data_IF_857877567212
#
_entry.id   IF_857877567212
#
_cell.length_a   1.000
_cell.length_b   1.000
_cell.length_c   1.000
_cell.angle_alpha   90.00
_cell.angle_beta   90.00
_cell.angle_gamma   90.00
#
_symmetry.space_group_name_H-M   'P 1'
#
loop_
_entity.id
_entity.type
_entity.pdbx_description
1 polymer ?
#
# COMPACT_ATOMS: atom_id res chain seq x y z
N UNK A 1 27.34 5.57 -9.95
CA UNK A 1 27.65 4.88 -10.99
C UNK A 1 27.92 5.17 -12.22
N UNK A 2 28.74 4.62 -13.36
CA UNK A 2 29.46 5.60 -14.50
C UNK A 2 28.60 5.32 -15.33
N UNK A 3 28.63 6.69 -16.15
CA UNK A 3 27.52 6.92 -17.24
C UNK A 3 27.63 5.54 -18.49
N UNK A 4 29.11 5.34 -18.56
CA UNK A 4 29.26 4.20 -19.45
C UNK A 4 28.56 2.85 -19.45
N UNK A 5 28.50 2.52 -17.78
CA UNK A 5 27.71 1.17 -17.38
C UNK A 5 26.05 1.58 -17.70
N UNK A 6 25.82 2.93 -17.78
CA UNK A 6 24.30 3.03 -17.55
C UNK A 6 23.81 2.78 -19.09
N UNK A 7 24.77 3.28 -19.97
CA UNK A 7 24.58 3.25 -21.61
C UNK A 7 24.37 1.46 -21.98
N UNK A 8 25.33 0.90 -21.28
CA UNK A 8 25.46 -0.78 -21.92
C UNK A 8 23.76 -1.35 -21.25
N UNK A 9 23.14 -0.90 -20.04
CA UNK A 9 22.27 -1.03 -19.65
C UNK A 9 20.90 -1.21 -20.33
N UNK A 10 20.82 -0.01 -21.15
CA UNK A 10 20.11 0.89 -21.75
C UNK A 10 19.69 0.07 -23.42
N UNK A 11 20.74 -0.56 -23.65
CA UNK A 11 20.94 -1.40 -25.18
C UNK A 11 20.49 -2.90 -24.57
N UNK A 12 20.93 -3.33 -23.07
CA UNK A 12 20.59 -4.21 -22.99
C UNK A 12 19.00 -4.21 -22.95
N UNK A 13 18.64 -3.29 -22.08
CA UNK A 13 16.94 -3.82 -22.01
C UNK A 13 16.04 -3.58 -23.50
N UNK A 14 17.02 -2.65 -24.42
CA UNK A 14 16.04 -2.30 -26.01
C UNK A 14 16.18 -3.85 -26.34
N UNK A 15 17.43 -4.83 -26.41
CA UNK A 15 17.68 -6.30 -27.17
C UNK A 15 16.89 -7.01 -26.72
N UNK A 16 16.82 -6.98 -25.02
CA UNK A 16 15.76 -8.14 -24.63
C UNK A 16 14.60 -7.76 -24.27
N UNK A 17 13.73 -6.97 -24.59
CA UNK A 17 12.28 -6.51 -24.77
C UNK A 17 11.96 -6.31 -23.25
N UNK A 18 12.65 -5.97 -22.29
CA UNK A 18 12.34 -5.77 -21.14
C UNK A 18 11.50 -4.15 -20.65
N UNK A 19 10.37 -4.38 -20.25
CA UNK A 19 9.51 -3.38 -20.01
C UNK A 19 10.19 -2.22 -18.92
N UNK A 20 10.80 -2.63 -18.03
CA UNK A 20 11.46 -2.04 -17.00
C UNK A 20 12.64 -2.68 -16.53
N UNK A 21 13.60 -2.42 -16.18
CA UNK A 21 14.65 -2.61 -15.06
C UNK A 21 15.49 -1.60 -14.09
N UNK A 22 15.53 -2.41 -12.61
CA UNK A 22 16.33 -1.66 -12.04
C UNK A 22 17.42 -2.25 -11.49
N UNK A 23 18.14 -1.41 -11.19
CA UNK A 23 19.68 -1.48 -10.61
C UNK A 23 20.21 -0.94 -9.42
N UNK A 24 20.53 -1.39 -8.18
CA UNK A 24 21.12 -0.89 -7.36
C UNK A 24 22.38 -1.19 -6.96
N UNK A 25 23.57 -0.18 -6.82
CA UNK A 25 24.63 -0.52 -6.37
C UNK A 25 25.35 0.37 -5.29
N UNK A 26 25.06 0.09 -3.91
CA UNK A 26 25.38 1.00 -2.94
C UNK A 26 24.26 1.70 -2.49
N UNK A 27 24.57 3.05 -1.84
CA UNK A 27 23.92 3.97 -2.25
C UNK A 27 22.72 4.50 -3.52
N UNK A 28 23.27 4.15 -4.54
CA UNK A 28 22.85 4.56 -5.90
C UNK A 28 21.37 3.63 -6.44
N UNK A 29 20.47 4.11 -6.67
CA UNK A 29 19.46 3.44 -7.39
C UNK A 29 19.48 3.85 -8.97
N UNK A 30 19.02 2.97 -9.70
CA UNK A 30 18.79 3.36 -11.07
C UNK A 30 17.94 2.76 -11.91
N UNK A 31 16.31 3.35 -12.25
CA UNK A 31 15.13 2.53 -12.64
C UNK A 31 15.07 2.91 -14.20
N UNK A 32 15.30 2.50 -15.68
CA UNK A 32 15.02 2.08 -16.65
C UNK A 32 13.80 1.62 -17.12
N UNK A 33 12.93 2.67 -17.70
CA UNK A 33 11.64 2.32 -18.28
C UNK A 33 11.66 2.50 -19.83
N UNK A 34 11.04 1.58 -20.75
CA UNK A 34 10.82 1.65 -22.02
C UNK A 34 9.48 2.48 -22.35
N UNK A 35 9.40 4.10 -22.54
CA UNK A 35 8.12 4.67 -22.71
C UNK A 35 7.72 3.81 -24.06
N UNK A 36 6.23 3.01 -23.60
CA UNK A 36 5.16 2.39 -25.22
C UNK A 36 4.39 3.14 -26.01
N UNK A 37 4.95 3.53 -27.06
CA UNK A 37 4.00 4.54 -27.25
C UNK A 37 2.82 3.52 -28.33
N UNK A 38 1.96 4.16 -28.44
CA UNK A 38 0.51 4.05 -29.41
C UNK A 38 -0.63 2.94 -28.78
N UNK A 39 -1.83 3.40 -29.17
CA UNK A 39 -3.00 4.27 -29.36
C UNK A 39 -4.18 4.35 -29.13
N UNK A 40 -4.79 5.72 -28.82
CA UNK A 40 -6.16 6.29 -28.62
C UNK A 40 -6.98 6.26 -29.55
N UNK A 41 -8.25 5.66 -29.85
CA UNK A 41 -9.41 5.83 -29.97
C UNK A 41 -10.37 7.12 -29.29
N UNK A 42 -10.22 8.23 -29.79
CA UNK A 42 -11.31 9.51 -29.06
C UNK A 42 -12.67 8.68 -29.93
N UNK A 43 -13.06 7.84 -28.84
CA UNK A 43 -15.03 7.91 -29.58
C UNK A 43 -15.83 9.31 -29.30
N UNK A 44 -16.88 9.34 -29.77
CA UNK A 44 -16.84 10.59 -29.95
C UNK A 44 -18.41 11.52 -28.69
N UNK A 45 -17.69 12.41 -27.89
CA UNK A 45 -18.79 12.78 -27.16
C UNK A 45 -19.88 13.43 -27.97
N UNK A 46 -21.07 13.38 -27.45
CA UNK A 46 -22.15 14.52 -27.61
C UNK A 46 -23.06 14.06 -26.16
N UNK A 47 -23.10 15.13 -25.24
CA UNK A 47 -24.05 15.70 -24.62
C UNK A 47 -23.83 15.05 -22.90
N UNK A 48 -23.72 16.32 -22.30
CA UNK A 48 -23.87 15.68 -20.15
C UNK A 48 -25.44 14.93 -20.48
N UNK A 49 -25.11 14.33 -19.12
CA UNK A 49 -25.99 14.92 -17.88
C UNK A 49 -24.80 14.42 -17.10
N UNK A 50 -24.87 15.23 -15.92
CA UNK A 50 -23.45 14.93 -14.76
C UNK A 50 -23.47 13.42 -14.39
N UNK A 51 -22.12 13.70 -13.45
CA UNK A 51 -21.67 12.51 -12.58
C UNK A 51 -22.85 11.34 -12.13
N UNK A 52 -22.37 10.55 -13.00
CA UNK A 52 -22.82 9.10 -12.22
C UNK A 52 -21.53 8.36 -11.45
N UNK A 53 -21.43 8.49 -10.37
CA UNK A 53 -20.53 7.72 -9.66
C UNK A 53 -20.37 6.29 -10.07
N UNK A 54 -19.38 5.30 -9.79
CA UNK A 54 -19.46 4.31 -9.73
C UNK A 54 -20.17 2.98 -9.20
N UNK A 55 -21.49 2.17 -9.30
CA UNK A 55 -22.58 1.57 -8.52
C UNK A 55 -21.30 1.73 -7.18
N UNK A 56 -21.98 1.87 -5.87
CA UNK A 56 -22.03 1.83 -4.45
C UNK A 56 -21.93 0.30 -4.56
N UNK A 57 -21.33 -0.69 -4.43
CA UNK A 57 -21.13 -1.94 -3.45
C UNK A 57 -21.94 -1.76 -2.32
N UNK A 58 -22.88 -2.20 -2.48
CA UNK A 58 -24.37 -2.85 -1.48
C UNK A 58 -23.31 -4.11 -0.91
N UNK A 59 -22.38 -3.70 -0.24
CA UNK A 59 -21.91 -4.77 1.02
C UNK A 59 -20.95 -2.95 1.84
N UNK A 60 -21.35 -3.51 3.15
CA UNK A 60 -20.79 -2.35 4.04
C UNK A 60 -19.60 -1.87 3.21
N UNK A 61 -19.32 -0.43 3.80
CA UNK A 61 -18.05 -0.34 2.88
C UNK A 61 -17.15 -0.53 4.34
N UNK A 62 -16.57 -1.94 4.40
CA UNK A 62 -15.41 -2.28 5.37
C UNK A 62 -14.82 -0.65 5.34
N UNK A 63 -14.84 -0.42 6.89
CA UNK A 63 -14.17 0.47 7.36
C UNK A 63 -13.03 0.36 7.49
N UNK A 64 -11.70 0.66 7.17
CA UNK A 64 -10.27 0.04 7.20
C UNK A 64 -9.35 1.15 8.45
N UNK A 65 -8.79 0.60 8.90
CA UNK A 65 -7.77 1.30 9.44
C UNK A 65 -6.35 1.33 8.59
N UNK A 66 -6.26 2.62 8.16
CA UNK A 66 -4.58 2.99 7.91
C UNK A 66 -3.76 3.06 8.61
N UNK A 67 -2.53 3.26 7.95
CA UNK A 67 -1.30 3.35 8.77
C UNK A 67 -1.10 5.33 8.70
N UNK A 68 -1.09 6.13 9.24
CA UNK A 68 -1.27 7.01 9.83
C UNK A 68 0.44 7.19 9.00
N UNK A 69 1.51 6.30 9.44
CA UNK A 69 2.72 6.73 8.89
C UNK A 69 3.89 5.48 8.50
N UNK A 70 4.62 5.86 8.11
CA UNK A 70 5.34 4.51 7.45
C UNK A 70 6.76 3.77 8.42
N UNK A 71 6.47 2.47 8.63
CA UNK A 71 7.08 1.46 9.47
C UNK A 71 6.99 0.42 9.63
N UNK A 72 6.66 -0.40 10.78
CA UNK A 72 7.02 -1.75 10.65
C UNK A 72 5.97 -2.31 11.79
N UNK A 73 4.94 -2.88 11.32
CA UNK A 73 3.07 -3.44 11.61
C UNK A 73 3.64 -4.62 12.95
N UNK A 74 3.20 -4.82 13.57
CA UNK A 74 3.33 -5.53 14.71
C UNK A 74 1.39 -5.52 15.42
N UNK A 75 0.70 -6.56 15.43
CA UNK A 75 -0.53 -6.99 16.09
C UNK A 75 -0.49 -6.85 17.32
N UNK A 76 0.72 -6.92 18.05
CA UNK A 76 0.57 -7.15 19.54
C UNK A 76 2.12 -5.84 20.27
N UNK A 77 1.98 -5.89 21.53
CA UNK A 77 2.51 -4.57 22.11
C UNK A 77 4.12 -5.23 22.52
N UNK A 78 4.49 -7.00 22.43
CA UNK A 78 5.58 -7.77 22.63
C UNK A 78 5.32 -9.19 21.84
N UNK A 79 6.47 -9.26 21.38
CA UNK A 79 6.77 -10.65 20.62
C UNK A 79 5.64 -11.96 21.43
N UNK A 80 5.44 -11.34 22.44
CA UNK A 80 4.65 -12.68 23.43
C UNK A 80 3.72 -12.44 24.60
N UNK A 81 3.30 -11.38 23.71
CA UNK A 81 2.12 -10.87 24.07
C UNK A 81 0.66 -10.67 23.31
N UNK A 82 -0.38 -10.99 23.65
CA UNK A 82 -1.84 -11.53 22.73
C UNK A 82 -1.76 -10.26 21.98
N UNK A 83 -2.39 -10.17 20.48
CA UNK A 83 -2.96 -9.11 20.12
C UNK A 83 -4.03 -8.37 20.30
N UNK A 84 -3.65 -6.82 19.79
CA UNK A 84 -4.59 -5.92 20.62
C UNK A 84 -6.46 -6.11 20.17
N UNK A 85 -5.93 -7.26 18.36
CA UNK A 85 -7.31 -7.50 18.24
C UNK A 85 -7.13 -8.82 17.38
N UNK A 86 -8.45 -9.65 17.30
CA UNK A 86 -8.60 -10.89 16.07
C UNK A 86 -9.47 -10.94 15.30
N UNK A 87 -9.38 -11.20 13.84
CA UNK A 87 -10.54 -11.06 13.26
C UNK A 87 -12.04 -12.04 13.83
N UNK A 88 -12.85 -11.47 13.84
CA UNK A 88 -13.94 -11.29 14.57
C UNK A 88 -13.93 -11.07 16.16
N UNK A 89 -13.16 -10.01 16.72
CA UNK A 89 -13.38 -9.04 17.67
C UNK A 89 -13.77 -8.13 17.37
N UNK A 90 -14.88 -7.36 18.08
CA UNK A 90 -15.64 -6.22 17.72
C UNK A 90 -14.55 -4.80 18.41
N UNK A 91 -14.06 -3.91 17.42
CA UNK A 91 -13.73 -2.63 18.05
C UNK A 91 -14.23 -1.82 17.80
N UNK A 92 -13.67 -0.47 18.86
CA UNK A 92 -14.52 0.59 19.41
C UNK A 92 -13.41 1.81 19.07
N UNK A 93 -14.24 2.66 18.27
CA UNK A 93 -13.38 4.30 18.01
C UNK A 93 -12.80 4.21 19.35
N UNK A 94 -11.57 4.46 18.68
CA UNK A 94 -9.93 4.98 19.54
C UNK A 94 -10.05 3.71 21.00
N UNK A 95 -9.84 2.47 20.38
CA UNK A 95 -9.43 1.46 20.68
C UNK A 95 -8.66 1.20 19.84
N UNK A 96 -6.94 0.98 20.62
CA UNK A 96 -5.93 0.28 20.04
C UNK A 96 -6.05 -0.59 19.27
N UNK A 97 -5.54 -1.22 17.81
CA UNK A 97 -5.57 -2.41 17.11
C UNK A 97 -4.16 -2.77 16.48
N UNK A 98 -3.24 -2.03 16.67
CA UNK A 98 -1.59 -2.66 16.39
C UNK A 98 -1.13 -1.45 16.91
N UNK A 99 0.10 -1.67 16.42
CA UNK A 99 1.32 -0.66 16.48
C UNK A 99 2.37 -0.73 15.29
N UNK A 100 2.93 0.14 15.23
CA UNK A 100 3.77 0.71 14.03
C UNK A 100 5.24 1.24 14.44
N UNK A 101 6.39 0.54 14.55
CA UNK A 101 7.61 1.19 14.63
C UNK A 101 7.85 1.94 14.01
N UNK A 102 8.22 3.25 13.99
CA UNK A 102 9.03 4.20 13.20
C UNK A 102 9.92 4.92 13.86
N UNK A 103 11.79 4.69 13.73
CA UNK A 103 12.76 5.19 14.19
C UNK A 103 12.80 4.95 15.88
N UNK A 104 12.82 3.24 15.97
CA UNK A 104 12.83 2.92 17.34
C UNK A 104 11.30 3.00 18.59
N UNK A 105 10.62 4.02 17.57
CA UNK A 105 9.53 4.44 18.84
C UNK A 105 8.14 3.61 18.17
N UNK A 106 7.42 2.97 19.39
CA UNK A 106 6.38 2.24 19.09
C UNK A 106 5.43 2.71 19.13
N UNK A 107 4.90 3.20 18.07
CA UNK A 107 3.49 3.86 17.92
C UNK A 107 2.16 3.62 17.41
N UNK A 108 1.12 3.54 18.96
CA UNK A 108 -0.18 3.06 19.19
C UNK A 108 -1.20 3.60 17.28
N UNK A 109 -1.37 2.46 17.20
CA UNK A 109 -2.48 3.11 16.23
C UNK A 109 -3.94 2.38 16.50
N UNK A 110 -4.73 3.44 16.71
CA UNK A 110 -6.26 3.59 16.84
C UNK A 110 -6.99 3.12 16.31
N UNK A 111 -8.78 2.67 16.19
CA UNK A 111 -9.43 2.62 15.54
C UNK A 111 -10.45 4.21 15.32
N UNK A 112 -10.24 4.70 13.96
CA UNK A 112 -11.14 5.75 13.57
C UNK A 112 -13.08 5.77 14.05
N UNK A 113 -13.04 4.09 13.80
CA UNK A 113 -14.61 3.64 13.30
C UNK A 113 -14.53 2.55 14.09
N UNK A 114 -15.85 2.04 14.56
CA UNK A 114 -16.40 0.92 15.29
C UNK A 114 -16.66 -0.07 14.18
N UNK A 115 -16.63 -1.43 14.88
CA UNK A 115 -17.11 -2.24 13.82
C UNK A 115 -16.46 -4.06 14.26
N UNK A 116 -16.50 -5.04 13.62
CA UNK A 116 -15.96 -6.02 13.95
C UNK A 116 -14.92 -6.15 12.68
N UNK A 117 -13.57 -6.57 13.50
CA UNK A 117 -12.41 -7.19 12.55
C UNK A 117 -12.46 -8.15 11.60
N UNK A 118 -12.39 -7.64 10.15
CA UNK A 118 -12.73 -8.91 9.25
C UNK A 118 -11.82 -9.55 8.96
N UNK A 119 -10.14 -8.83 8.94
CA UNK A 119 -9.76 -8.93 8.36
C UNK A 119 -8.28 -8.22 9.17
N UNK A 120 -7.09 -8.52 9.22
CA UNK A 120 -5.48 -7.92 9.77
C UNK A 120 -4.75 -8.81 7.85
N UNK A 121 -4.53 -7.59 7.52
CA UNK A 121 -3.66 -7.15 5.69
C UNK A 121 -2.50 -7.48 5.74
N UNK A 122 -1.48 -7.60 6.96
CA UNK A 122 -0.22 -7.59 7.38
C UNK A 122 -0.09 -8.54 8.46
N UNK A 123 1.30 -9.26 8.04
CA UNK A 123 1.71 -10.03 9.02
C UNK A 123 2.82 -9.46 10.05
N UNK A 124 2.95 -9.35 11.11
CA UNK A 124 3.49 -9.16 12.30
C UNK A 124 5.47 -8.96 11.58
N UNK A 125 5.56 -8.13 11.46
CA UNK A 125 7.21 -7.43 11.75
C UNK A 125 7.22 -6.90 9.98
N UNK A 126 6.50 -7.05 9.62
CA UNK A 126 6.07 -6.32 7.88
C UNK A 126 6.07 -4.80 7.63
N UNK A 127 7.09 -4.48 6.94
CA UNK A 127 7.31 -2.86 6.24
C UNK A 127 5.87 -2.33 6.16
N UNK A 128 5.16 -1.07 6.25
CA UNK A 128 4.13 -0.26 5.96
C UNK A 128 4.94 0.94 5.29
N UNK A 129 4.00 1.63 4.66
CA UNK A 129 3.69 2.57 4.24
C UNK A 129 2.56 4.02 4.82
N UNK A 130 2.74 5.11 4.91
CA UNK A 130 1.95 6.00 5.26
C UNK A 130 0.22 5.92 3.95
N UNK A 131 -1.21 5.42 4.77
CA UNK A 131 -2.07 5.63 4.17
C UNK A 131 -2.15 3.87 3.59
N UNK A 132 -1.86 2.80 3.78
CA UNK A 132 -1.55 1.46 3.88
C UNK A 132 -2.45 1.01 4.40
N UNK A 133 -3.40 0.33 4.10
CA UNK A 133 -4.41 -0.38 4.73
C UNK A 133 -3.53 -1.55 5.85
N UNK A 134 -4.16 -1.84 7.26
CA UNK A 134 -3.55 -1.83 7.72
C UNK A 134 -5.10 -3.11 8.46
N UNK A 135 -5.86 -3.12 8.50
CA UNK A 135 -6.86 -3.59 9.11
C UNK A 135 -8.22 -3.18 8.47
N UNK A 136 -9.31 -4.64 8.23
CA UNK A 136 -10.42 -3.93 7.41
C UNK A 136 -11.46 -4.26 8.92
N UNK A 137 -12.43 -3.02 8.85
CA UNK A 137 -13.39 -3.58 10.16
C UNK A 137 -15.09 -3.76 9.44
N UNK A 138 -15.61 -4.55 9.54
CA UNK A 138 -16.93 -5.06 8.75
C UNK A 138 -18.23 -4.49 9.31
#
# INVERSE_FOLDING_TARGET
MDLRKIKKLIELVEESGIAELEVRDGDEAIRIARPGGGATPVALQPAAPALQPAPPSRGSAAAVVAAPMAGTFYAASAPEAEPFVRVGDRVEVGQVVCIIESMKMMNEITAEHAGVCSEILLDNGQAVESGQALIALG
#
